data_IF_156374884552
#
_entry.id   IF_156374884552
#
_cell.length_a   1.000
_cell.length_b   1.000
_cell.length_c   1.000
_cell.angle_alpha   90.00
_cell.angle_beta   90.00
_cell.angle_gamma   90.00
#
_symmetry.space_group_name_H-M   'P 1'
#
loop_
_entity.id
_entity.type
_entity.pdbx_description
1 polymer ?
#
# COMPACT_ATOMS: atom_id res chain seq x y z
N UNK A 1 -17.62 -6.51 -16.53
CA UNK A 1 -16.61 -6.65 -15.88
C UNK A 1 -16.48 -5.49 -14.71
N UNK A 2 -16.53 -5.74 -13.05
CA UNK A 2 -16.21 -4.45 -12.43
C UNK A 2 -15.01 -4.61 -12.35
N UNK A 3 -14.25 -3.05 -12.52
CA UNK A 3 -13.34 -3.23 -12.60
C UNK A 3 -12.91 -2.60 -11.40
N UNK A 4 -12.07 -3.87 -10.88
CA UNK A 4 -11.84 -3.62 -9.15
C UNK A 4 -10.22 -3.43 -9.35
N UNK A 5 -9.90 -2.19 -10.51
CA UNK A 5 -8.67 -1.67 -9.99
C UNK A 5 -8.93 0.26 -9.48
N UNK A 6 -8.01 0.18 -8.59
CA UNK A 6 -8.24 1.54 -7.80
C UNK A 6 -7.00 2.00 -8.73
N UNK A 7 -6.58 3.79 -8.84
CA UNK A 7 -5.36 4.61 -8.75
C UNK A 7 -5.07 5.00 -8.07
N UNK A 8 -4.01 4.60 -6.90
CA UNK A 8 -3.41 6.18 -6.07
C UNK A 8 -2.46 6.70 -6.72
N UNK A 9 -2.45 7.58 -6.78
CA UNK A 9 -1.65 8.90 -7.20
C UNK A 9 -1.14 9.63 -5.82
N UNK A 10 0.10 10.11 -5.70
CA UNK A 10 0.73 10.80 -5.19
C UNK A 10 0.32 12.00 -4.76
N UNK A 11 0.06 12.65 -3.95
CA UNK A 11 -0.22 14.32 -3.82
C UNK A 11 1.06 15.20 -4.45
N UNK A 12 0.66 16.28 -5.30
CA UNK A 12 1.25 17.15 -5.87
C UNK A 12 2.12 17.92 -4.69
N UNK A 13 3.31 17.39 -4.89
CA UNK A 13 4.55 17.52 -4.44
C UNK A 13 5.18 18.38 -4.83
N UNK A 14 4.40 20.03 -3.94
CA UNK A 14 4.68 21.15 -4.49
C UNK A 14 6.16 22.10 -3.90
N UNK A 15 6.91 21.27 -2.53
CA UNK A 15 8.18 21.48 -1.99
C UNK A 15 9.10 21.24 -3.33
N UNK A 16 10.16 21.85 -2.69
CA UNK A 16 11.29 21.44 -3.66
C UNK A 16 12.09 19.60 -3.09
N UNK A 17 12.68 18.97 -3.63
CA UNK A 17 13.79 17.92 -2.97
C UNK A 17 14.30 18.85 -2.10
N UNK A 18 15.16 17.94 -0.50
CA UNK A 18 16.19 18.09 -0.33
C UNK A 18 17.18 17.13 -0.41
N UNK A 19 18.80 17.44 0.30
CA UNK A 19 19.89 16.51 -0.50
C UNK A 19 19.32 15.65 0.80
N UNK A 20 18.27 15.06 1.71
CA UNK A 20 18.60 14.22 2.90
C UNK A 20 17.99 12.34 2.33
N UNK A 21 18.42 12.29 1.89
CA UNK A 21 18.27 10.31 1.49
C UNK A 21 16.97 10.24 1.95
N UNK A 22 16.85 10.41 3.76
CA UNK A 22 15.77 10.09 4.19
C UNK A 22 14.59 10.61 4.33
N UNK A 23 14.04 11.60 3.34
CA UNK A 23 13.13 12.11 2.93
C UNK A 23 12.25 11.42 2.06
N UNK A 24 10.82 11.39 2.22
CA UNK A 24 9.80 10.55 1.63
C UNK A 24 8.44 11.09 1.46
N UNK A 25 8.17 10.84 0.46
CA UNK A 25 6.39 11.82 0.39
C UNK A 25 5.49 10.73 0.61
N UNK A 26 4.60 10.67 1.49
CA UNK A 26 3.69 9.47 1.59
C UNK A 26 1.90 9.77 1.34
N UNK A 27 1.37 8.81 0.52
CA UNK A 27 0.08 8.64 0.30
C UNK A 27 -1.08 9.15 1.33
N UNK A 28 -2.24 9.56 1.08
CA UNK A 28 -2.93 9.19 1.83
C UNK A 28 -3.06 8.15 2.80
N UNK A 29 -3.82 8.03 4.37
CA UNK A 29 -4.05 6.37 4.72
C UNK A 29 -5.68 6.11 4.28
N UNK A 30 -5.50 4.92 3.90
CA UNK A 30 -6.51 3.97 3.05
C UNK A 30 -7.09 2.78 3.96
N UNK A 31 -8.01 2.60 4.27
CA UNK A 31 -8.74 1.69 4.79
C UNK A 31 -9.28 0.10 4.12
N UNK A 32 -8.31 -0.58 4.40
CA UNK A 32 -8.63 -1.61 3.84
C UNK A 32 -9.88 -2.94 4.55
N UNK A 33 -11.11 -2.67 3.86
CA UNK A 33 -12.44 -3.54 4.78
C UNK A 33 -12.92 -4.59 4.23
N UNK A 34 -12.28 -5.83 4.67
CA UNK A 34 -13.13 -7.12 4.06
C UNK A 34 -14.83 -7.67 4.98
N UNK A 35 -15.86 -8.03 4.09
CA UNK A 35 -16.89 -8.53 4.38
C UNK A 35 -17.19 -9.74 4.07
N UNK A 36 -17.06 -10.67 5.05
CA UNK A 36 -17.84 -11.92 4.67
C UNK A 36 -18.60 -12.43 5.21
N UNK A 37 -19.46 -13.29 4.80
CA UNK A 37 -20.52 -14.28 5.92
C UNK A 37 -19.75 -15.81 6.14
N UNK A 38 -18.55 -15.99 5.37
CA UNK A 38 -17.99 -17.30 5.33
C UNK A 38 -16.31 -17.10 6.03
N UNK A 39 -16.22 -18.02 6.70
CA UNK A 39 -14.83 -18.45 6.72
C UNK A 39 -14.27 -17.94 5.47
N UNK A 40 -12.77 -16.74 5.74
CA UNK A 40 -12.00 -16.37 4.31
C UNK A 40 -10.92 -16.44 4.66
N UNK A 41 -9.46 -16.28 3.91
CA UNK A 41 -8.60 -15.94 3.70
C UNK A 41 -8.09 -14.49 2.79
N UNK A 42 -6.87 -13.89 3.36
CA UNK A 42 -6.49 -12.71 2.94
C UNK A 42 -5.30 -13.23 2.67
N UNK A 43 -5.00 -12.45 0.72
CA UNK A 43 -3.48 -12.28 0.44
C UNK A 43 -3.12 -10.99 -0.22
N UNK A 44 -2.58 -10.53 0.36
CA UNK A 44 -1.94 -8.49 -0.03
C UNK A 44 -0.10 -9.24 -0.55
N UNK A 45 -0.02 -9.33 -2.24
CA UNK A 45 1.13 -8.98 -2.44
C UNK A 45 1.53 -7.71 -3.46
N UNK A 46 2.65 -7.04 -3.79
CA UNK A 46 3.10 -6.11 -4.16
C UNK A 46 4.35 -5.97 -4.66
N UNK A 47 4.75 -5.12 -5.19
CA UNK A 47 6.31 -4.64 -5.84
C UNK A 47 6.85 -4.07 -4.60
N UNK A 48 8.16 -4.29 -4.68
CA UNK A 48 8.59 -3.84 -4.08
C UNK A 48 9.11 -2.52 -4.32
N UNK A 49 9.43 -1.80 -5.21
CA UNK A 49 9.69 -1.20 -6.30
C UNK A 49 8.95 -0.43 -7.54
N UNK A 50 8.58 0.69 -7.64
CA UNK A 50 8.16 1.61 -8.84
C UNK A 50 9.27 1.99 -9.76
N UNK A 51 8.29 1.16 -11.52
CA UNK A 51 9.44 1.11 -12.26
C UNK A 51 9.09 2.80 -13.24
N UNK A 52 9.66 3.29 -13.82
CA UNK A 52 9.39 4.35 -15.03
C UNK A 52 9.56 3.53 -16.26
N UNK A 53 9.36 4.30 -17.11
CA UNK A 53 9.18 4.16 -18.95
C UNK A 53 10.91 3.50 -19.52
N UNK A 54 11.67 4.76 -18.80
CA UNK A 54 13.26 4.47 -18.79
C UNK A 54 13.85 3.29 -17.77
N UNK A 55 13.12 2.06 -17.00
CA UNK A 55 13.79 0.78 -16.19
C UNK A 55 14.11 1.46 -15.08
N UNK A 56 14.13 3.46 -15.12
CA UNK A 56 14.75 3.37 -13.42
C UNK A 56 13.53 2.90 -12.11
N UNK A 57 14.09 2.23 -11.16
CA UNK A 57 13.39 1.69 -9.72
C UNK A 57 13.35 3.02 -8.91
N UNK A 58 12.72 3.39 -8.18
CA UNK A 58 12.33 3.81 -6.79
C UNK A 58 11.44 2.23 -5.96
N UNK A 59 12.17 2.71 -4.18
CA UNK A 59 11.80 2.10 -3.48
C UNK A 59 10.38 2.22 -3.39
N UNK A 60 9.45 1.29 -2.96
CA UNK A 60 7.96 1.37 -2.56
C UNK A 60 8.26 1.33 -0.94
N UNK A 61 8.17 1.87 -0.41
CA UNK A 61 7.77 1.40 1.02
C UNK A 61 6.21 1.05 1.62
N UNK A 62 5.47 0.58 2.49
CA UNK A 62 4.24 0.60 2.82
C UNK A 62 4.19 0.10 4.32
N UNK A 63 3.09 0.99 4.57
CA UNK A 63 2.45 0.51 6.48
C UNK A 63 1.13 -0.39 6.46
N UNK A 64 0.88 -1.15 6.95
CA UNK A 64 0.06 -2.13 7.15
C UNK A 64 -0.12 -2.35 8.86
N UNK A 65 -1.56 -2.13 9.30
CA UNK A 65 -1.65 -1.96 10.46
C UNK A 65 -3.11 -1.37 11.34
N UNK A 66 -3.67 -1.82 12.53
CA UNK A 66 -4.89 -1.55 12.94
C UNK A 66 -5.66 -0.14 13.23
N UNK A 67 -4.83 0.75 13.30
CA UNK A 67 -5.01 2.43 13.43
C UNK A 67 -4.80 2.97 12.07
N UNK A 68 -5.86 3.64 12.89
CA UNK A 68 -6.27 4.78 11.45
C UNK A 68 -5.39 5.67 11.52
N UNK A 69 -4.23 6.07 11.82
CA UNK A 69 -3.23 6.47 12.19
C UNK A 69 -1.97 6.39 11.89
N UNK A 70 -1.70 4.61 11.83
CA UNK A 70 -0.42 4.03 11.55
C UNK A 70 0.47 4.80 12.90
N UNK A 71 0.45 5.19 13.66
CA UNK A 71 1.51 5.62 14.09
C UNK A 71 2.61 4.34 15.23
N UNK A 72 3.48 4.67 14.62
CA UNK A 72 4.46 3.26 15.63
C UNK A 72 4.26 2.39 14.84
N UNK A 73 3.58 2.23 13.27
CA UNK A 73 3.73 0.96 12.54
C UNK A 73 5.44 1.19 11.73
N UNK A 74 6.16 0.41 11.91
CA UNK A 74 7.54 0.44 10.81
C UNK A 74 6.79 0.42 9.55
N UNK A 75 7.89 1.12 8.17
CA UNK A 75 7.77 1.19 6.85
C UNK A 75 8.61 -0.42 6.62
N UNK A 76 7.98 -1.24 5.63
CA UNK A 76 8.56 -2.32 5.22
C UNK A 76 8.60 -2.25 3.71
N UNK A 77 9.57 -2.78 2.69
CA UNK A 77 9.88 -2.20 1.39
C UNK A 77 8.83 -4.12 0.41
N UNK A 78 8.85 -5.36 2.12
CA UNK A 78 8.29 -6.14 1.11
C UNK A 78 6.72 -6.45 1.62
N UNK A 79 5.98 -6.37 0.18
CA UNK A 79 4.73 -6.07 0.41
C UNK A 79 4.09 -7.39 0.30
N UNK A 80 3.92 -8.23 1.36
CA UNK A 80 3.51 -9.64 1.57
C UNK A 80 2.65 -10.00 2.58
N UNK A 81 1.30 -10.12 2.80
CA UNK A 81 0.37 -10.51 4.01
C UNK A 81 -0.09 -11.80 3.86
N UNK A 82 -0.05 -12.64 4.55
CA UNK A 82 -1.23 -14.31 4.38
C UNK A 82 -1.99 -14.25 5.64
N UNK A 83 -3.46 -14.21 5.42
CA UNK A 83 -4.14 -14.73 6.63
C UNK A 83 -4.49 -15.77 5.93
N UNK A 84 -4.81 -16.96 7.06
CA UNK A 84 -5.71 -18.15 6.45
C UNK A 84 -6.92 -18.30 7.81
N UNK A 85 -7.68 -18.57 7.13
CA UNK A 85 -9.23 -19.05 8.65
C UNK A 85 -9.76 -18.18 9.44
N UNK A 86 -9.56 -17.51 8.42
CA UNK A 86 -10.24 -15.71 9.65
C UNK A 86 -11.73 -16.02 9.43
N UNK A 87 -12.33 -15.44 10.94
CA UNK A 87 -13.82 -15.53 10.74
C UNK A 87 -14.61 -15.41 10.23
N UNK A 88 -15.64 -15.50 9.62
CA UNK A 88 -16.70 -14.29 9.00
C UNK A 88 -16.90 -13.15 10.01
N UNK A 89 -17.42 -12.04 9.21
CA UNK A 89 -16.92 -10.36 9.69
C UNK A 89 -18.82 -9.67 10.02
N UNK A 90 -19.47 -10.58 9.24
CA UNK A 90 -20.75 -10.40 8.99
C UNK A 90 -21.43 -9.78 10.41
N UNK A 91 -21.08 -10.80 11.27
CA UNK A 91 -21.34 -10.38 12.71
C UNK A 91 -20.92 -9.28 13.93
N UNK A 92 -19.77 -9.09 13.38
CA UNK A 92 -19.00 -8.01 14.17
C UNK A 92 -18.07 -6.56 13.17
N UNK A 93 -18.85 -6.49 12.08
CA UNK A 93 -19.09 -5.31 10.89
C UNK A 93 -17.97 -5.99 9.49
N UNK A 94 -16.73 -5.34 10.19
CA UNK A 94 -15.73 -5.69 8.92
C UNK A 94 -14.51 -6.05 9.52
N UNK A 95 -13.68 -6.79 9.25
CA UNK A 95 -12.36 -6.62 9.27
C UNK A 95 -11.55 -5.32 8.06
N UNK A 96 -10.98 -4.40 9.72
CA UNK A 96 -10.46 -3.13 9.30
C UNK A 96 -9.11 -3.36 9.42
N UNK A 97 -8.27 -2.98 8.43
CA UNK A 97 -6.98 -2.58 8.48
C UNK A 97 -6.84 -1.14 7.55
N UNK A 98 -5.42 -0.16 7.94
CA UNK A 98 -4.75 0.19 7.21
C UNK A 98 -3.79 0.37 6.62
N UNK A 99 -3.78 1.09 5.43
CA UNK A 99 -2.58 1.10 4.40
C UNK A 99 -2.60 2.30 3.86
N UNK A 100 -0.53 2.34 4.06
CA UNK A 100 -0.37 4.04 3.54
C UNK A 100 0.93 3.46 2.75
N UNK A 101 1.47 4.08 1.77
CA UNK A 101 2.30 3.67 0.92
C UNK A 101 3.43 5.36 0.81
N UNK A 102 4.32 5.13 0.83
CA UNK A 102 5.73 6.08 0.47
C UNK A 102 6.62 5.74 -0.33
N UNK A 103 7.06 6.59 -1.23
CA UNK A 103 8.37 6.37 -2.41
C UNK A 103 9.27 7.67 -1.53
N UNK A 104 11.02 7.26 -2.15
CA UNK A 104 11.60 8.55 -1.46
C UNK A 104 11.70 9.73 -2.27
N UNK A 105 12.13 10.93 -1.96
CA UNK A 105 11.66 12.32 -1.99
C UNK A 105 12.93 13.11 -2.01
N UNK A 106 14.24 13.26 -2.59
CA UNK A 106 15.40 14.06 -2.29
C UNK A 106 16.04 14.06 -3.70
N UNK A 107 17.44 14.52 -3.81
CA UNK A 107 18.24 14.83 -4.61
C UNK A 107 18.73 13.81 -5.19
N UNK A 108 18.41 13.14 -6.28
CA UNK A 108 18.86 11.95 -6.68
C UNK A 108 18.31 10.70 -7.24
N UNK A 109 16.94 11.32 -6.98
CA UNK A 109 15.53 10.43 -7.89
C UNK A 109 15.19 10.91 -9.03
N UNK A 110 15.80 9.89 -10.01
CA UNK A 110 15.55 10.30 -11.17
C UNK A 110 14.19 10.89 -12.03
N UNK A 111 13.97 11.91 -12.14
CA UNK A 111 12.99 12.49 -13.01
C UNK A 111 12.02 11.79 -13.64
N UNK A 112 9.97 11.59 -13.56
CA UNK A 112 9.46 10.80 -14.65
C UNK A 112 8.17 10.17 -14.05
N UNK A 113 7.41 9.40 -14.54
CA UNK A 113 6.24 8.82 -13.63
C UNK A 113 6.62 7.34 -13.62
N UNK A 114 6.54 6.83 -12.17
CA UNK A 114 6.80 5.71 -11.47
C UNK A 114 5.18 5.12 -11.54
N UNK A 115 5.62 3.56 -11.73
CA UNK A 115 4.40 3.01 -11.56
C UNK A 115 4.59 1.76 -11.34
N UNK A 116 3.64 0.71 -10.21
CA UNK A 116 3.91 -0.52 -9.88
C UNK A 116 2.46 -0.97 -9.50
N UNK A 117 2.04 -2.19 -9.02
CA UNK A 117 1.22 -3.05 -8.78
C UNK A 117 1.30 -3.54 -7.63
N UNK A 118 0.11 -3.71 -6.42
CA UNK A 118 -0.33 -4.26 -5.25
C UNK A 118 -1.85 -4.96 -5.61
N UNK A 119 -1.71 -6.23 -5.20
CA UNK A 119 -2.58 -7.08 -5.33
C UNK A 119 -3.15 -7.15 -4.05
N UNK A 120 -4.89 -7.67 -3.36
CA UNK A 120 -5.15 -7.53 -2.45
C UNK A 120 -6.50 -8.55 -2.77
N UNK A 121 -6.07 -10.06 -2.43
CA UNK A 121 -7.16 -10.61 -2.58
C UNK A 121 -7.99 -11.59 -1.33
N UNK A 122 -8.84 -11.34 -1.27
CA UNK A 122 -10.01 -11.84 0.28
C UNK A 122 -10.72 -12.85 -0.93
N UNK A 123 -10.93 -14.03 -0.37
CA UNK A 123 -11.37 -15.53 -1.07
C UNK A 123 -12.18 -16.35 0.18
N UNK A 124 -13.71 -16.78 -0.04
CA UNK A 124 -13.97 -17.91 1.20
C UNK A 124 -13.87 -19.05 0.43
N UNK A 125 -14.41 -20.18 1.43
CA UNK A 125 -14.69 -21.34 1.25
C UNK A 125 -15.68 -22.21 2.52
#
# INVERSE_FOLDING_TARGET
SVDNNTSIQWADITAQPTDNAETYVETNIYALQVRSTETWDLTITGDSALTNEEGKTIDLAWQYGDSATLAGVPYDTDINVTLEDQPATIATGAYTKYIRFRIPYHWGVYPGDYSGNVSIEATTF
#
